data_IF_991366718327
#
_entry.id   IF_991366718327
#
_cell.length_a   1.000
_cell.length_b   1.000
_cell.length_c   1.000
_cell.angle_alpha   90.00
_cell.angle_beta   90.00
_cell.angle_gamma   90.00
#
_symmetry.space_group_name_H-M   'P 1'
#
loop_
_entity.id
_entity.type
_entity.pdbx_description
1 polymer ?
#
# COMPACT_ATOMS: atom_id res chain seq x y z
N UNK A 1 19.68 16.17 0.06
CA UNK A 1 20.49 14.81 0.99
C UNK A 1 20.56 13.71 -0.07
N UNK A 2 21.56 13.06 0.28
CA UNK A 2 21.15 11.34 -0.64
C UNK A 2 20.87 10.96 0.86
N UNK A 3 19.70 9.95 0.74
CA UNK A 3 19.34 9.36 2.08
C UNK A 3 18.55 7.88 1.56
N UNK A 4 18.38 7.23 2.15
CA UNK A 4 17.69 6.07 1.96
C UNK A 4 16.96 5.41 3.26
N UNK A 5 15.63 5.55 3.58
CA UNK A 5 14.63 5.27 4.62
C UNK A 5 14.19 3.88 4.36
N UNK A 6 14.25 2.89 5.18
CA UNK A 6 13.48 1.57 4.93
C UNK A 6 12.92 1.20 6.37
N UNK A 7 11.75 0.24 6.11
CA UNK A 7 11.23 0.16 7.45
C UNK A 7 10.09 -1.35 7.21
N UNK A 8 10.24 -2.43 7.97
CA UNK A 8 9.35 -3.05 7.95
C UNK A 8 7.99 -3.41 8.59
N UNK A 9 6.78 -3.71 8.15
CA UNK A 9 5.71 -3.03 8.28
C UNK A 9 4.64 -3.91 8.77
N UNK A 10 4.31 -4.51 9.91
CA UNK A 10 3.94 -5.78 10.27
C UNK A 10 4.90 -6.95 10.31
N UNK A 11 4.52 -8.20 9.93
CA UNK A 11 5.39 -9.08 10.34
C UNK A 11 6.45 -9.27 8.36
N UNK A 12 6.12 -8.88 7.58
CA UNK A 12 6.15 -9.64 6.62
C UNK A 12 6.36 -8.13 5.01
N UNK A 13 5.85 -6.97 5.47
CA UNK A 13 5.73 -6.02 4.44
C UNK A 13 6.86 -5.29 4.48
N UNK A 14 8.03 -4.89 3.65
CA UNK A 14 8.84 -4.04 3.92
C UNK A 14 8.65 -3.11 2.83
N UNK A 15 8.76 -1.30 2.97
CA UNK A 15 8.98 -0.48 2.26
C UNK A 15 10.25 0.67 2.55
N UNK A 16 10.74 0.76 1.35
CA UNK A 16 11.88 1.58 1.16
C UNK A 16 11.63 3.47 0.43
N UNK A 17 11.97 4.19 0.60
CA UNK A 17 12.42 5.49 -0.04
C UNK A 17 13.66 6.01 0.04
N UNK A 18 13.83 5.95 -1.31
CA UNK A 18 15.63 6.63 -1.10
C UNK A 18 15.77 7.74 -2.04
N UNK A 19 16.66 8.65 -2.24
CA UNK A 19 17.06 9.54 -2.59
C UNK A 19 18.36 9.62 -2.81
N UNK A 20 19.02 9.33 -4.03
CA UNK A 20 20.14 8.59 -4.57
C UNK A 20 21.12 9.71 -5.80
N UNK A 21 22.24 9.61 -5.83
CA UNK A 21 22.76 10.15 -6.93
C UNK A 21 24.23 9.00 -8.09
N UNK A 22 23.89 9.03 -9.28
CA UNK A 22 24.34 7.97 -9.75
C UNK A 22 24.64 6.35 -9.51
N UNK A 23 23.49 6.44 -8.47
CA UNK A 23 23.80 4.88 -8.12
C UNK A 23 23.12 4.00 -9.05
N UNK A 24 23.64 2.46 -9.10
CA UNK A 24 23.34 1.10 -9.44
C UNK A 24 23.19 0.25 -8.67
N UNK A 25 21.74 -0.27 -8.85
CA UNK A 25 22.03 -1.90 -7.85
C UNK A 25 22.78 -3.18 -9.08
N UNK A 26 23.46 -3.67 -8.44
CA UNK A 26 24.07 -5.15 -9.05
C UNK A 26 22.96 -6.23 -9.39
N UNK A 27 22.81 -7.30 -9.73
CA UNK A 27 21.87 -8.06 -10.22
C UNK A 27 22.11 -8.90 -9.38
N UNK A 28 20.69 -8.84 -8.47
CA UNK A 28 20.14 -9.37 -7.69
C UNK A 28 18.66 -10.25 -7.59
N UNK A 29 18.15 -10.90 -6.91
CA UNK A 29 16.32 -11.20 -6.45
C UNK A 29 16.11 -11.29 -5.23
N UNK A 30 14.88 -10.62 -5.37
CA UNK A 30 13.87 -11.09 -4.11
C UNK A 30 13.03 -12.04 -4.38
N UNK A 31 12.69 -12.67 -3.21
CA UNK A 31 11.36 -13.46 -3.10
C UNK A 31 10.01 -12.89 -2.58
N UNK A 32 9.83 -12.03 -2.46
CA UNK A 32 8.85 -10.99 -3.00
C UNK A 32 8.50 -9.93 -4.18
N UNK A 33 7.42 -9.74 -4.51
CA UNK A 33 7.13 -8.60 -5.68
C UNK A 33 8.10 -7.86 -5.22
N UNK A 34 8.49 -6.94 -6.01
CA UNK A 34 9.18 -5.30 -5.71
C UNK A 34 8.28 -4.34 -6.54
N UNK A 35 7.21 -3.78 -6.07
CA UNK A 35 6.81 -2.79 -7.04
C UNK A 35 7.42 -1.32 -6.61
N UNK A 36 8.08 -0.79 -7.20
CA UNK A 36 8.87 0.78 -7.39
C UNK A 36 8.13 1.91 -8.20
N UNK A 37 8.20 2.53 -7.25
CA UNK A 37 7.63 4.26 -8.52
C UNK A 37 8.91 4.96 -8.54
N UNK A 38 9.63 5.00 -9.74
CA UNK A 38 10.14 6.13 -10.33
C UNK A 38 9.77 7.53 -9.98
N UNK A 39 10.73 8.01 -8.98
CA UNK A 39 9.69 9.70 -9.13
C UNK A 39 10.68 10.63 -9.41
N UNK A 40 11.82 10.40 -9.96
CA UNK A 40 12.75 11.26 -10.38
C UNK A 40 13.96 10.44 -10.78
N UNK A 41 14.34 11.20 -12.01
CA UNK A 41 15.54 10.63 -12.91
C UNK A 41 15.16 9.26 -13.90
N UNK A 42 15.85 8.78 -14.72
CA UNK A 42 15.67 8.12 -15.92
C UNK A 42 16.76 6.90 -15.69
N UNK A 43 15.62 5.53 -14.98
CA UNK A 43 16.42 4.44 -14.74
C UNK A 43 16.44 3.47 -16.04
N UNK A 44 17.65 2.97 -16.32
CA UNK A 44 18.05 2.10 -16.77
C UNK A 44 17.99 0.51 -15.76
N UNK A 45 16.89 -0.23 -16.91
CA UNK A 45 16.37 -1.37 -15.81
C UNK A 45 16.82 -2.60 -16.46
N UNK A 46 17.54 -3.52 -16.10
CA UNK A 46 17.87 -5.01 -16.39
C UNK A 46 16.83 -5.92 -15.62
N UNK A 47 16.16 -6.82 -16.72
CA UNK A 47 15.49 -7.59 -15.62
C UNK A 47 15.53 -8.77 -16.62
N UNK A 48 16.23 -9.92 -15.84
CA UNK A 48 15.44 -11.63 -16.92
C UNK A 48 16.63 -11.33 -18.29
N UNK A 49 17.55 -10.42 -18.39
CA UNK A 49 18.13 -10.52 -19.62
C UNK A 49 17.87 -9.55 -20.88
N UNK A 50 17.19 -8.91 -20.14
CA UNK A 50 16.18 -7.74 -21.07
C UNK A 50 16.51 -6.47 -20.43
N UNK A 51 16.32 -5.34 -20.91
CA UNK A 51 16.96 -3.82 -20.49
C UNK A 51 15.71 -3.29 -20.92
N UNK A 52 15.17 -1.99 -20.24
CA UNK A 52 14.19 -1.01 -20.65
C UNK A 52 14.24 0.41 -19.81
N UNK A 53 13.50 1.01 -20.19
CA UNK A 53 14.36 2.51 -19.47
C UNK A 53 12.60 2.77 -18.48
N UNK A 54 13.08 3.20 -16.81
CA UNK A 54 11.74 3.72 -16.63
C UNK A 54 11.65 5.51 -16.33
N UNK A 55 10.92 6.25 -16.73
CA UNK A 55 11.30 7.55 -16.76
C UNK A 55 10.26 7.90 -15.27
N UNK A 56 10.26 9.51 -14.74
CA UNK A 56 9.86 9.75 -13.66
C UNK A 56 8.47 9.91 -13.85
N UNK A 57 7.67 8.90 -12.83
CA UNK A 57 6.15 8.75 -12.94
C UNK A 57 6.06 7.15 -13.28
N UNK A 58 6.72 6.28 -13.76
CA UNK A 58 6.56 4.97 -14.13
C UNK A 58 6.94 4.05 -13.05
N UNK A 59 6.12 3.22 -13.17
CA UNK A 59 6.01 2.00 -11.95
C UNK A 59 6.80 0.58 -12.76
N UNK A 60 7.79 0.05 -12.09
CA UNK A 60 8.40 -1.34 -12.45
C UNK A 60 7.80 -2.04 -11.46
N UNK A 61 7.18 -3.35 -11.82
CA UNK A 61 6.76 -4.39 -11.40
C UNK A 61 7.75 -5.87 -11.40
N UNK A 62 8.14 -6.34 -10.99
CA UNK A 62 8.93 -7.53 -10.63
C UNK A 62 8.29 -8.40 -9.77
N UNK A 63 8.31 -9.97 -10.49
CA UNK A 63 7.79 -11.03 -9.75
C UNK A 63 8.81 -11.69 -9.08
N UNK A 64 8.62 -12.33 -7.80
CA UNK A 64 9.39 -13.31 -7.04
C UNK A 64 10.27 -14.01 -7.48
N UNK A 65 11.80 -14.41 -7.64
CA UNK A 65 12.56 -15.14 -8.24
C UNK A 65 13.03 -13.90 -9.75
N UNK A 66 12.50 -12.99 -10.25
CA UNK A 66 13.13 -12.57 -11.14
C UNK A 66 14.35 -11.72 -10.93
N UNK A 67 15.89 -11.60 -11.78
CA UNK A 67 16.94 -11.07 -11.31
C UNK A 67 16.99 -10.11 -11.78
N UNK A 68 16.89 -8.83 -11.33
CA UNK A 68 17.00 -7.32 -11.64
C UNK A 68 18.06 -6.66 -11.24
N UNK A 69 18.60 -5.58 -11.87
CA UNK A 69 19.35 -5.01 -11.44
C UNK A 69 19.33 -3.39 -12.43
N UNK A 70 20.14 -2.47 -12.25
CA UNK A 70 19.73 -1.03 -13.07
C UNK A 70 20.38 -0.04 -11.99
N UNK A 71 19.85 1.00 -12.20
CA UNK A 71 20.19 2.35 -11.68
C UNK A 71 19.70 3.83 -12.84
N UNK A 72 20.41 4.71 -11.93
CA UNK A 72 20.55 5.91 -13.14
C UNK A 72 21.94 6.17 -13.17
N UNK A 73 22.47 6.67 -14.50
CA UNK A 73 24.37 7.40 -15.22
C UNK A 73 24.70 8.12 -13.67
N UNK A 74 26.09 8.22 -13.73
CA UNK A 74 26.47 8.87 -12.82
C UNK A 74 26.36 10.48 -13.01
N UNK A 75 26.33 10.67 -11.57
CA UNK A 75 26.19 12.48 -10.99
C UNK A 75 24.22 12.55 -11.08
N UNK A 76 23.26 11.52 -11.95
CA UNK A 76 22.27 12.20 -12.22
C UNK A 76 21.45 11.72 -11.10
N UNK A 77 20.19 12.52 -10.87
CA UNK A 77 19.54 12.20 -9.31
C UNK A 77 18.99 10.97 -9.43
N UNK A 78 18.44 10.54 -8.82
CA UNK A 78 17.36 9.65 -8.37
C UNK A 78 16.75 9.71 -7.29
N UNK A 79 15.61 9.19 -7.20
CA UNK A 79 14.42 8.90 -6.53
C UNK A 79 13.52 8.07 -6.83
N UNK A 80 13.46 6.82 -5.87
CA UNK A 80 11.76 6.11 -5.88
C UNK A 80 11.67 5.55 -4.40
N UNK A 81 10.22 5.25 -4.63
CA UNK A 81 10.10 4.28 -3.91
C UNK A 81 9.15 2.85 -3.65
N UNK A 82 9.86 2.12 -3.27
CA UNK A 82 9.80 0.80 -3.26
C UNK A 82 8.90 -0.01 -2.04
N UNK A 83 8.29 -0.73 -2.77
CA UNK A 83 6.98 -2.14 -1.57
C UNK A 83 7.53 -3.13 -2.14
N UNK A 84 8.26 -4.38 -1.56
CA UNK A 84 8.80 -5.37 -0.97
C UNK A 84 7.12 -6.33 -0.46
N UNK A 85 6.84 -6.84 -1.12
CA UNK A 85 5.50 -7.85 -0.60
C UNK A 85 5.70 -9.16 -0.93
N UNK A 86 5.54 -10.30 0.24
CA UNK A 86 5.34 -11.32 -0.19
C UNK A 86 3.66 -11.74 -0.90
N UNK A 87 4.59 -13.27 -1.50
CA UNK A 87 3.72 -13.11 -2.74
C UNK A 87 1.97 -14.03 -1.71
N UNK A 88 2.33 -14.64 -0.45
CA UNK A 88 1.42 -15.17 -0.27
C UNK A 88 0.51 -13.59 0.32
N UNK A 89 1.15 -12.81 1.00
CA UNK A 89 0.52 -11.61 1.63
C UNK A 89 -0.19 -10.67 0.57
N UNK A 90 0.32 -10.59 -0.62
CA UNK A 90 -0.79 -10.08 -2.07
C UNK A 90 -1.86 -10.73 -1.94
N UNK A 91 -1.70 -12.11 -2.31
CA UNK A 91 -3.02 -12.71 -2.09
C UNK A 91 -4.06 -12.83 -1.42
N UNK A 92 -3.60 -13.08 -0.51
CA UNK A 92 -4.69 -13.36 0.93
C UNK A 92 -5.43 -11.76 0.84
N UNK A 93 -4.53 -10.75 0.96
CA UNK A 93 -4.95 -9.24 1.09
C UNK A 93 -5.74 -9.13 0.02
N UNK A 94 -6.14 -9.56 -0.68
CA UNK A 94 -7.25 -9.15 -2.07
C UNK A 94 -8.01 -10.25 -2.29
N UNK A 95 -7.62 -11.49 -1.86
CA UNK A 95 -8.28 -12.93 -1.63
C UNK A 95 -7.99 -13.30 -3.36
N UNK A 96 -6.83 -13.84 -3.59
CA UNK A 96 -6.38 -13.82 -5.09
C UNK A 96 -5.94 -15.25 -4.51
N UNK A 97 -6.16 -16.39 -5.75
CA UNK A 97 -5.28 -17.69 -5.64
C UNK A 97 -3.88 -17.52 -5.91
N UNK A 98 -3.47 -16.39 -6.85
CA UNK A 98 -2.03 -16.47 -6.98
C UNK A 98 -1.77 -14.82 -7.96
N UNK A 99 -0.63 -14.06 -7.98
CA UNK A 99 -0.79 -12.82 -8.80
C UNK A 99 0.78 -13.10 -9.53
N UNK A 100 0.55 -12.54 -10.75
CA UNK A 100 1.86 -12.49 -11.84
C UNK A 100 1.79 -11.34 -12.48
N UNK A 101 3.09 -10.54 -12.94
CA UNK A 101 2.72 -9.67 -13.30
C UNK A 101 3.23 -9.73 -15.43
N UNK A 102 2.77 -9.69 -16.11
CA UNK A 102 3.12 -9.77 -17.31
C UNK A 102 3.91 -8.72 -17.63
N UNK A 103 3.82 -7.31 -17.15
CA UNK A 103 4.55 -6.46 -18.09
C UNK A 103 5.40 -5.95 -17.37
N UNK A 104 6.60 -5.61 -16.91
CA UNK A 104 7.40 -5.76 -16.05
C UNK A 104 7.41 -3.76 -15.54
N UNK A 105 7.02 -3.44 -16.61
CA UNK A 105 6.45 -1.53 -16.86
C UNK A 105 5.31 -0.96 -16.78
N UNK A 106 4.75 -0.02 -15.79
CA UNK A 106 3.14 0.47 -16.28
C UNK A 106 3.95 1.90 -16.21
N UNK A 107 3.43 2.61 -17.32
CA UNK A 107 3.44 3.73 -17.20
C UNK A 107 2.18 4.79 -16.50
N UNK A 108 2.04 5.21 -15.38
CA UNK A 108 1.20 5.57 -14.59
C UNK A 108 1.45 6.66 -13.61
N UNK A 109 1.60 7.75 -13.94
CA UNK A 109 2.38 9.13 -13.08
C UNK A 109 1.19 8.97 -11.90
N UNK A 110 0.13 8.67 -12.19
CA UNK A 110 -0.98 8.75 -10.82
C UNK A 110 -0.70 8.07 -9.97
N UNK A 111 -0.48 6.54 -9.90
CA UNK A 111 -0.19 4.89 -9.47
C UNK A 111 0.71 5.27 -8.60
N UNK A 112 2.18 5.94 -9.48
CA UNK A 112 3.24 6.21 -8.76
C UNK A 112 3.03 7.33 -7.73
N UNK A 113 2.72 8.51 -7.99
CA UNK A 113 2.41 9.37 -6.84
C UNK A 113 1.65 8.68 -5.77
N UNK A 114 0.59 7.73 -5.74
CA UNK A 114 -0.19 6.88 -5.09
C UNK A 114 0.78 6.11 -4.33
N UNK A 115 2.04 5.13 -4.60
CA UNK A 115 2.64 4.97 -3.92
C UNK A 115 3.49 5.32 -3.02
N UNK A 116 3.91 6.00 -3.95
CA UNK A 116 4.77 7.26 -2.99
C UNK A 116 4.46 8.11 -1.81
N UNK A 117 3.16 8.12 -2.26
CA UNK A 117 2.54 9.14 -0.75
C UNK A 117 1.94 7.84 0.12
N UNK A 118 1.65 6.83 0.00
CA UNK A 118 1.44 5.19 0.96
C UNK A 118 2.72 4.83 1.86
N UNK A 119 3.98 5.01 0.70
CA UNK A 119 4.86 4.62 1.79
C UNK A 119 5.27 5.91 2.02
N UNK A 120 5.32 7.36 1.78
CA UNK A 120 6.13 8.20 3.12
C UNK A 120 4.91 8.11 4.42
N UNK A 121 3.70 7.78 4.18
CA UNK A 121 2.54 7.82 5.51
C UNK A 121 2.99 6.55 6.09
N UNK A 122 3.60 5.21 5.52
CA UNK A 122 4.16 4.34 6.44
C UNK A 122 5.40 4.37 6.91
N UNK A 123 6.19 5.41 6.59
CA UNK A 123 7.07 5.44 6.95
C UNK A 123 7.15 6.63 8.33
N UNK A 124 6.24 6.96 8.34
CA UNK A 124 5.86 8.09 9.38
C UNK A 124 6.06 7.79 11.13
N UNK A 125 6.57 8.56 11.61
CA UNK A 125 6.69 8.14 13.15
C UNK A 125 4.68 7.77 13.97
N UNK A 126 4.13 8.84 13.24
CA UNK A 126 2.51 9.23 13.94
C UNK A 126 1.78 8.01 13.62
N UNK A 127 1.06 7.11 14.68
CA UNK A 127 0.49 6.14 14.34
C UNK A 127 -0.70 5.96 13.16
N UNK A 128 -1.13 6.95 13.08
CA UNK A 128 -2.29 7.32 12.40
C UNK A 128 -2.25 7.69 11.26
N UNK A 129 -1.07 8.13 10.80
CA UNK A 129 -0.40 8.53 8.99
C UNK A 129 -0.33 6.79 9.28
N UNK A 130 0.56 6.28 9.68
CA UNK A 130 1.03 4.68 9.42
C UNK A 130 -0.41 3.96 8.86
N UNK A 131 -1.58 3.40 9.64
CA UNK A 131 -2.66 3.17 9.44
C UNK A 131 -2.91 3.89 8.15
N UNK A 132 -3.59 5.12 7.93
CA UNK A 132 -3.73 5.51 6.15
C UNK A 132 -3.01 5.46 5.43
N UNK A 133 -1.81 5.21 5.77
CA UNK A 133 -0.55 4.57 4.82
C UNK A 133 -1.38 3.02 4.11
N UNK A 134 -1.31 2.34 5.16
CA UNK A 134 -2.30 0.57 4.99
C UNK A 134 -3.02 0.81 4.23
N UNK A 135 -4.43 1.39 4.48
CA UNK A 135 -5.46 1.59 3.80
C UNK A 135 -5.52 2.08 2.47
N UNK A 136 -4.12 2.92 1.89
CA UNK A 136 -3.82 3.79 1.01
C UNK A 136 -3.24 2.53 0.05
N UNK A 137 -2.53 1.56 0.52
CA UNK A 137 -1.26 0.75 -0.33
C UNK A 137 -2.61 -0.39 -0.66
N UNK A 138 -3.49 -0.87 0.01
CA UNK A 138 -4.38 -1.79 -0.07
C UNK A 138 -5.55 -1.19 -1.27
N UNK A 139 -6.09 0.03 -1.24
CA UNK A 139 -6.82 0.59 -2.27
C UNK A 139 -5.76 0.88 -3.55
N UNK A 140 -4.51 1.19 -3.14
CA UNK A 140 -3.08 1.22 -4.10
C UNK A 140 -3.04 -0.31 -5.22
N UNK A 141 -2.89 -1.37 -4.29
CA UNK A 141 -2.57 -2.66 -4.98
C UNK A 141 -3.98 -2.76 -6.01
N UNK A 142 -5.19 -2.51 -5.14
CA UNK A 142 -6.53 -3.06 -6.19
C UNK A 142 -6.37 -2.06 -7.46
N UNK A 143 -5.94 -1.07 -7.24
CA UNK A 143 -5.85 -0.10 -8.71
C UNK A 143 -4.48 -0.53 -9.75
N UNK A 144 -3.65 -1.28 -8.91
CA UNK A 144 -2.61 -1.35 -9.37
C UNK A 144 -2.96 -2.83 -10.49
N UNK A 145 -3.54 -3.74 -9.93
CA UNK A 145 -3.78 -5.25 -10.18
C UNK A 145 -4.66 -5.22 -11.50
N UNK A 146 -5.76 -4.22 -11.37
CA UNK A 146 -6.91 -3.85 -12.48
C UNK A 146 -5.71 -2.70 -13.19
N UNK A 147 -4.87 -1.96 -13.56
CA UNK A 147 -4.52 -1.32 -14.68
C UNK A 147 -3.37 -2.43 -14.95
N UNK A 148 -2.98 -3.37 -14.21
CA UNK A 148 -2.06 -4.03 -15.24
C UNK A 148 -3.22 -6.18 -15.30
N UNK A 149 -4.14 -5.65 -16.21
CA UNK A 149 -4.83 -6.17 -16.25
C UNK A 149 -5.69 -7.41 -15.62
N UNK A 150 -5.39 -7.32 -14.43
CA UNK A 150 -5.21 -9.01 -13.07
C UNK A 150 -6.97 -8.66 -12.95
N UNK A 151 -8.16 -9.79 -13.00
CA UNK A 151 -9.13 -9.40 -12.73
C UNK A 151 -9.47 -9.62 -10.89
N UNK A 152 -9.91 -8.53 -10.42
CA UNK A 152 -9.81 -9.35 -9.17
C UNK A 152 -11.49 -9.98 -9.07
N UNK A 153 -11.31 -10.56 -7.78
CA UNK A 153 -12.60 -11.15 -7.77
C UNK A 153 -13.63 -10.62 -6.97
N UNK A 154 -14.86 -10.57 -7.86
CA UNK A 154 -15.98 -9.77 -7.48
C UNK A 154 -16.60 -10.77 -6.29
N UNK A 155 -16.30 -10.34 -5.21
CA UNK A 155 -17.01 -11.34 -4.03
C UNK A 155 -19.01 -10.26 -3.69
N UNK A 156 -19.73 -11.36 -3.18
CA UNK A 156 -21.02 -10.26 -3.38
C UNK A 156 -20.75 -9.48 -2.03
N UNK A 157 -21.28 -8.30 -1.93
CA UNK A 157 -21.61 -7.48 -1.30
C UNK A 157 -21.64 -7.95 0.26
N UNK A 158 -21.10 -7.88 1.01
CA UNK A 158 -21.21 -8.15 2.26
C UNK A 158 -22.47 -7.88 3.27
N UNK A 159 -22.75 -6.78 2.17
CA UNK A 159 -24.23 -5.93 2.51
C UNK A 159 -24.29 -5.49 4.27
N UNK A 160 -24.79 -4.33 4.30
CA UNK A 160 -25.50 -3.69 6.10
C UNK A 160 -25.21 -4.09 6.92
N UNK A 161 -25.42 -5.42 6.97
CA UNK A 161 -25.12 -6.53 8.54
C UNK A 161 -23.90 -6.44 8.98
N UNK A 162 -22.93 -6.59 8.45
CA UNK A 162 -21.29 -6.99 8.32
C UNK A 162 -20.91 -5.51 8.47
N UNK A 163 -21.08 -4.83 7.40
CA UNK A 163 -20.57 -2.90 7.68
C UNK A 163 -21.25 -2.67 9.59
N UNK A 164 -22.68 -2.46 10.06
CA UNK A 164 -23.39 -2.42 11.00
C UNK A 164 -22.24 -3.09 11.98
N UNK A 165 -22.00 -4.37 12.07
CA UNK A 165 -20.88 -5.29 13.08
C UNK A 165 -20.00 -4.41 13.13
N UNK A 166 -19.00 -4.03 12.34
CA UNK A 166 -17.93 -3.54 12.28
C UNK A 166 -17.81 -1.94 13.04
N UNK A 167 -18.83 -1.17 12.60
CA UNK A 167 -19.49 0.05 13.09
C UNK A 167 -19.65 -0.24 14.54
N UNK A 168 -20.29 -1.07 15.26
CA UNK A 168 -20.62 -1.77 16.20
C UNK A 168 -19.12 -1.72 17.25
N UNK A 169 -18.42 -2.84 16.28
CA UNK A 169 -17.17 -3.24 17.46
C UNK A 169 -16.39 -1.73 17.32
N UNK A 170 -16.01 -1.09 16.04
CA UNK A 170 -15.19 0.36 16.59
C UNK A 170 -15.26 1.29 17.93
N UNK A 171 -16.86 1.47 17.35
CA UNK A 171 -17.58 2.23 18.90
C UNK A 171 -17.01 1.62 20.25
N UNK A 172 -17.27 0.79 20.05
CA UNK A 172 -16.80 -0.42 21.97
C UNK A 172 -15.89 -0.17 22.14
N UNK A 173 -14.62 -0.22 21.10
CA UNK A 173 -13.04 -0.15 21.46
C UNK A 173 -12.61 0.95 20.82
N UNK A 174 -13.46 2.29 21.18
CA UNK A 174 -13.02 3.69 20.72
C UNK A 174 -12.13 3.54 21.00
N UNK A 175 -11.39 3.32 22.23
CA UNK A 175 -10.06 3.28 22.55
C UNK A 175 -8.63 3.17 21.77
N UNK A 176 -9.14 1.91 21.83
CA UNK A 176 -8.21 0.86 20.84
C UNK A 176 -8.78 0.34 19.96
N UNK A 177 -8.88 0.76 19.13
CA UNK A 177 -9.82 0.33 17.96
C UNK A 177 -9.01 -0.82 16.93
N UNK A 178 -9.49 -1.55 16.96
CA UNK A 178 -9.17 -2.82 16.18
C UNK A 178 -8.46 -2.52 15.22
N UNK A 179 -7.22 -3.61 14.39
CA UNK A 179 -6.64 -3.18 13.28
C UNK A 179 -7.38 -3.82 12.04
N UNK A 180 -6.89 -3.73 10.79
CA UNK A 180 -7.43 -4.28 9.78
C UNK A 180 -7.77 -6.01 9.44
N UNK A 181 -6.65 -6.15 10.00
CA UNK A 181 -6.21 -8.06 10.08
C UNK A 181 -7.45 -8.34 11.18
N UNK A 182 -8.12 -7.67 12.14
CA UNK A 182 -8.67 -8.56 13.49
C UNK A 182 -10.21 -7.95 12.68
N UNK A 183 -10.34 -6.80 12.25
CA UNK A 183 -11.54 -6.32 11.36
C UNK A 183 -11.87 -7.25 9.87
N UNK A 184 -10.69 -7.75 9.34
CA UNK A 184 -11.14 -8.18 8.00
C UNK A 184 -11.87 -10.13 8.66
N UNK A 185 -11.13 -10.17 9.98
CA UNK A 185 -11.26 -11.96 10.36
C UNK A 185 -12.94 -12.07 10.83
N UNK A 186 -13.24 -10.98 11.94
CA UNK A 186 -14.83 -10.46 12.23
C UNK A 186 -15.85 -10.51 11.36
N UNK A 187 -15.58 -10.17 9.77
CA UNK A 187 -16.26 -10.04 9.10
C UNK A 187 -16.48 -11.31 8.13
N UNK A 188 -15.26 -12.04 7.62
CA UNK A 188 -14.68 -12.80 6.80
C UNK A 188 -14.67 -12.66 5.47
N UNK A 189 -13.97 -11.62 5.49
CA UNK A 189 -12.93 -10.76 4.63
C UNK A 189 -11.64 -10.71 4.28
N UNK A 190 -11.72 -10.29 3.24
CA UNK A 190 -10.35 -9.55 3.18
C UNK A 190 -9.84 -8.42 3.33
N UNK A 191 -9.09 -8.05 3.80
CA UNK A 191 -9.11 -6.23 3.93
C UNK A 191 -9.04 -5.30 3.20
N UNK A 192 -9.32 -5.82 1.72
CA UNK A 192 -9.20 -5.17 0.50
C UNK A 192 -10.85 -5.08 0.60
N UNK A 193 -11.52 -6.26 0.53
CA UNK A 193 -13.30 -6.23 0.54
C UNK A 193 -14.11 -5.31 1.67
N UNK A 194 -13.38 -5.59 2.73
CA UNK A 194 -13.81 -4.95 3.94
C UNK A 194 -13.61 -3.35 3.75
N UNK A 195 -12.49 -2.44 3.20
CA UNK A 195 -12.49 -1.57 3.18
C UNK A 195 -13.55 -1.09 2.24
N UNK A 196 -13.21 -1.38 0.72
CA UNK A 196 -14.19 -1.28 -0.37
C UNK A 196 -15.62 -1.25 0.09
N UNK A 197 -15.96 -2.11 0.73
CA UNK A 197 -17.51 -2.62 1.39
C UNK A 197 -18.19 -1.35 2.41
N UNK A 198 -17.20 -1.17 3.48
CA UNK A 198 -17.32 -0.26 4.51
C UNK A 198 -17.30 1.50 3.85
N UNK A 199 -16.53 1.76 2.90
CA UNK A 199 -16.47 2.66 2.19
C UNK A 199 -17.35 3.04 1.36
N UNK A 200 -17.64 2.11 0.41
CA UNK A 200 -19.12 1.92 -0.19
C UNK A 200 -20.40 2.35 0.61
N UNK A 201 -20.75 2.00 2.37
CA UNK A 201 -21.56 1.94 3.09
C UNK A 201 -21.98 3.55 3.60
N UNK A 202 -20.26 3.65 3.88
CA UNK A 202 -20.16 4.88 4.94
C UNK A 202 -19.73 6.16 4.62
N UNK A 203 -18.84 6.27 2.99
CA UNK A 203 -18.01 7.09 2.59
C UNK A 203 -17.19 7.12 3.16
N UNK A 204 -16.73 7.05 4.38
CA UNK A 204 -15.42 6.52 5.00
C UNK A 204 -14.67 5.77 5.00
N UNK A 205 -13.54 5.16 5.08
CA UNK A 205 -12.58 3.95 5.49
C UNK A 205 -13.08 3.97 6.86
N UNK A 206 -12.91 2.58 7.57
CA UNK A 206 -12.96 2.58 9.08
C UNK A 206 -12.22 3.15 10.21
N UNK A 207 -11.07 3.16 9.70
CA UNK A 207 -10.28 4.64 10.49
C UNK A 207 -10.75 5.83 10.69
N UNK A 208 -10.94 6.35 9.39
CA UNK A 208 -11.67 8.01 9.08
C UNK A 208 -13.21 7.84 9.58
N UNK A 209 -13.70 6.88 10.04
CA UNK A 209 -15.14 6.70 10.85
C UNK A 209 -14.81 7.01 12.20
N UNK A 210 -14.06 5.64 12.67
CA UNK A 210 -13.72 5.89 14.55
C UNK A 210 -12.73 7.30 14.74
N UNK A 211 -12.06 7.80 14.16
CA UNK A 211 -11.72 9.18 13.88
C UNK A 211 -12.81 10.30 14.41
N UNK A 212 -13.74 9.88 13.48
CA UNK A 212 -15.38 11.17 13.50
C UNK A 212 -16.09 10.82 15.14
N UNK A 213 -15.86 9.54 15.68
CA UNK A 213 -16.86 9.13 16.42
C UNK A 213 -16.10 9.87 17.71
N UNK A 214 -14.83 9.50 17.48
CA UNK A 214 -13.78 9.91 19.03
C UNK A 214 -14.14 11.55 19.08
N UNK A 215 -13.39 11.61 18.26
CA UNK A 215 -14.07 13.82 17.75
C UNK A 215 -15.07 13.95 18.81
N UNK A 216 -16.36 13.55 18.08
CA UNK A 216 -17.32 14.16 18.01
C UNK A 216 -17.82 13.23 20.01
N UNK A 217 -17.27 12.35 20.34
CA UNK A 217 -17.24 12.14 21.78
C UNK A 217 -16.35 12.53 22.91
N UNK A 218 -15.57 13.20 22.45
CA UNK A 218 -14.69 14.51 23.23
C UNK A 218 -15.06 15.41 23.28
N UNK A 219 -15.74 16.08 22.22
CA UNK A 219 -16.68 17.37 21.96
C UNK A 219 -17.91 17.06 22.95
N UNK A 220 -18.44 15.81 23.08
CA UNK A 220 -19.39 15.86 23.99
C UNK A 220 -19.03 16.08 25.29
N UNK A 221 -17.78 15.45 25.58
CA UNK A 221 -17.22 15.72 27.15
C UNK A 221 -16.88 17.15 27.52
N UNK A 222 -16.41 17.59 26.64
CA UNK A 222 -15.99 19.22 26.77
C UNK A 222 -17.03 19.85 26.97
N UNK A 223 -18.45 20.06 26.28
CA UNK A 223 -19.44 20.78 26.50
C UNK A 223 -20.04 20.42 27.76
N UNK A 224 -20.36 19.08 28.35
CA UNK A 224 -20.94 18.60 29.47
C UNK A 224 -19.25 19.03 31.06
N UNK A 225 -18.26 19.70 30.61
CA UNK A 225 -17.16 20.08 32.03
C UNK A 225 -16.47 19.06 32.42
N UNK A 226 -16.87 17.61 31.27
CA UNK A 226 -16.06 15.89 31.93
C UNK A 226 -15.07 15.89 31.48
N UNK A 227 -13.79 17.18 30.75
CA UNK A 227 -12.52 16.48 30.22
C UNK A 227 -11.16 16.64 31.42
#
# INVERSE_FOLDING_TARGET
MAGLQHARIGASLEVASASLAGHRFEKHSHDEFVISANLCGLEDVWLDGRTFQADSGDLTLYNPGQIQGGGVRDGQPWRFASLYLPAAELASSLDLSSVEFDRPLLRSPALGRELAASIEALLASDRFARERGEERLLAFLGRLLAASGTRLPQRADPGRPAVARLQALLAERLAEPPDLDEMAEQVGLSKYHLLRAFKKATGLSPRQWSMQLRTRRALGLLRRGQA
#
